data_IF_298385019531
#
_entry.id   IF_298385019531
#
_cell.length_a   1.000
_cell.length_b   1.000
_cell.length_c   1.000
_cell.angle_alpha   90.00
_cell.angle_beta   90.00
_cell.angle_gamma   90.00
#
_symmetry.space_group_name_H-M   'P 1'
#
loop_
_entity.id
_entity.type
_entity.pdbx_description
1 polymer ?
#
# COMPACT_ATOMS: atom_id res chain seq x y z
N UNK A 1 8.06 25.32 14.71
CA UNK A 1 7.85 23.75 15.01
C UNK A 1 7.16 23.39 13.20
N UNK A 2 7.68 22.80 12.63
CA UNK A 2 7.45 22.29 11.57
C UNK A 2 7.15 20.79 11.65
N UNK A 3 5.73 20.72 11.35
CA UNK A 3 5.24 19.62 11.74
C UNK A 3 5.94 18.19 10.69
N UNK A 4 6.24 17.00 11.27
CA UNK A 4 6.99 16.26 10.63
C UNK A 4 5.74 15.53 9.63
N UNK A 5 5.12 16.38 8.68
CA UNK A 5 4.43 15.98 7.72
C UNK A 5 5.05 15.07 6.52
N UNK A 6 5.33 13.88 7.62
CA UNK A 6 4.82 12.02 6.42
C UNK A 6 4.66 12.64 4.86
N UNK A 7 5.52 13.06 4.30
CA UNK A 7 5.42 13.56 2.81
C UNK A 7 5.29 11.77 2.21
N UNK A 8 4.68 11.20 1.71
CA UNK A 8 4.93 10.17 0.94
C UNK A 8 4.81 10.44 -0.62
N UNK A 9 6.05 9.50 -0.77
CA UNK A 9 6.70 9.84 -2.02
C UNK A 9 6.05 8.83 -3.36
N UNK A 10 5.86 9.22 -4.38
CA UNK A 10 5.82 7.96 -5.27
C UNK A 10 6.95 6.82 -5.24
N UNK A 11 6.27 5.63 -4.93
CA UNK A 11 7.19 4.24 -4.97
C UNK A 11 6.89 4.09 -3.33
N UNK A 12 6.81 4.95 -2.25
CA UNK A 12 6.57 4.69 -1.17
C UNK A 12 5.74 3.13 -0.98
N UNK A 13 5.22 2.52 -0.06
CA UNK A 13 4.61 1.86 0.38
C UNK A 13 3.75 2.54 1.27
N UNK A 14 2.76 2.49 2.13
CA UNK A 14 1.44 2.53 2.85
C UNK A 14 0.68 1.48 2.91
N UNK A 15 0.06 1.25 4.06
CA UNK A 15 -1.10 0.32 4.36
C UNK A 15 -2.30 1.47 4.71
N UNK A 16 -3.05 1.28 3.73
CA UNK A 16 -4.63 1.83 3.88
C UNK A 16 -5.88 0.88 4.49
N UNK A 17 -6.42 1.51 4.96
CA UNK A 17 -7.97 1.11 5.49
C UNK A 17 -8.96 1.24 4.45
N UNK A 18 -9.32 0.19 4.07
CA UNK A 18 -10.76 -0.19 2.90
C UNK A 18 -11.63 -0.75 3.64
N UNK A 19 -13.24 -0.75 3.77
CA UNK A 19 -14.13 -1.34 4.20
C UNK A 19 -13.82 -2.16 5.94
N UNK A 20 -13.22 -1.45 6.54
CA UNK A 20 -12.86 -2.01 7.83
C UNK A 20 -11.47 -3.01 7.77
N UNK A 21 -10.81 -3.45 6.71
CA UNK A 21 -9.88 -3.99 6.26
C UNK A 21 -8.75 -3.33 6.33
N UNK A 22 -7.62 -3.77 6.47
CA UNK A 22 -6.47 -3.09 6.42
C UNK A 22 -5.34 -3.67 5.03
N UNK A 23 -5.28 -2.81 3.76
CA UNK A 23 -4.92 -3.29 2.67
C UNK A 23 -3.65 -2.58 2.51
N UNK A 24 -2.11 -3.53 2.03
CA UNK A 24 -0.67 -2.84 1.90
C UNK A 24 -0.90 -1.85 0.02
N UNK A 25 -0.41 -0.74 0.07
CA UNK A 25 -0.59 -0.40 -0.92
C UNK A 25 0.73 0.52 -1.76
N UNK A 26 0.99 0.62 -2.76
CA UNK A 26 2.17 1.37 -3.39
C UNK A 26 1.72 2.92 -4.10
N UNK A 27 2.18 3.57 -3.33
CA UNK A 27 1.35 5.15 -4.20
C UNK A 27 2.18 5.28 -5.49
N UNK A 28 0.98 5.12 -6.39
CA UNK A 28 1.86 5.88 -8.12
C UNK A 28 1.49 7.28 -8.27
N UNK A 29 0.43 7.95 -7.33
CA UNK A 29 0.55 9.83 -7.57
C UNK A 29 0.32 10.58 -6.28
N UNK A 30 1.33 11.44 -6.02
CA UNK A 30 1.20 12.10 -4.45
C UNK A 30 -0.01 12.99 -4.51
N UNK A 31 -0.08 14.08 -5.96
CA UNK A 31 -1.02 14.88 -6.01
C UNK A 31 -2.36 14.14 -5.62
N UNK A 32 -2.78 13.14 -5.69
CA UNK A 32 -4.29 12.51 -5.61
C UNK A 32 -4.37 11.75 -4.80
N UNK A 33 -2.88 11.36 -3.92
CA UNK A 33 -3.15 10.07 -3.06
C UNK A 33 -3.90 8.64 -3.90
N UNK A 34 -3.08 8.66 -5.09
CA UNK A 34 -3.39 6.91 -5.42
C UNK A 34 -2.35 6.52 -5.52
N UNK A 35 -3.57 5.28 -4.69
CA UNK A 35 -2.56 3.70 -3.65
C UNK A 35 -3.31 2.92 -4.71
N UNK A 36 -1.93 2.06 -5.30
CA UNK A 36 -2.29 0.62 -5.85
C UNK A 36 -2.29 -0.42 -5.22
N UNK A 37 -3.68 -1.02 -4.28
CA UNK A 37 -3.40 -1.95 -3.34
C UNK A 37 -3.38 -3.16 -3.94
N UNK A 38 -2.97 -4.47 -2.55
CA UNK A 38 -2.68 -5.63 -3.16
C UNK A 38 -3.48 -5.87 -2.23
N UNK A 39 -4.47 -7.12 -2.78
CA UNK A 39 -4.94 -8.55 -1.94
C UNK A 39 -4.37 -9.38 -1.62
N UNK A 40 -5.17 -9.78 -0.29
CA UNK A 40 -4.83 -10.78 0.10
C UNK A 40 -4.61 -12.23 -0.84
N UNK A 41 -3.92 -13.14 -0.92
CA UNK A 41 -3.44 -14.62 -1.46
C UNK A 41 -2.85 -15.78 -0.32
N UNK A 42 -3.60 -16.26 0.20
CA UNK A 42 -3.11 -17.09 1.48
C UNK A 42 -2.78 -16.27 2.42
N UNK A 43 -1.31 -16.54 2.64
CA UNK A 43 -0.36 -16.14 3.49
C UNK A 43 0.59 -15.03 3.14
N UNK A 44 0.33 -14.76 1.77
CA UNK A 44 1.01 -13.09 0.84
C UNK A 44 -0.08 -12.51 0.37
N UNK A 45 0.66 -11.72 -0.40
CA UNK A 45 -0.31 -10.66 -0.80
C UNK A 45 0.18 -10.95 -3.06
N UNK A 46 -0.36 -10.21 -3.23
CA UNK A 46 -0.67 -9.82 -4.45
C UNK A 46 -1.03 -9.31 -5.13
N UNK A 47 -0.89 -8.37 -6.25
CA UNK A 47 -1.40 -7.34 -7.32
C UNK A 47 -2.48 -8.34 -7.92
N UNK A 48 -3.95 -7.31 -7.63
CA UNK A 48 -5.06 -7.70 -8.33
C UNK A 48 -5.29 -7.80 -9.67
N UNK A 49 -5.73 -8.81 -10.75
CA UNK A 49 -6.09 -9.38 -11.48
C UNK A 49 -6.19 -8.25 -12.51
N UNK A 50 -7.62 -7.45 -12.02
CA UNK A 50 -7.68 -5.98 -12.31
C UNK A 50 -6.72 -5.10 -11.55
N UNK A 51 -5.92 -4.10 -11.96
CA UNK A 51 -5.31 -3.31 -11.20
C UNK A 51 -6.14 -2.13 -11.07
N UNK A 52 -6.31 -2.36 -9.69
CA UNK A 52 -7.33 -1.53 -8.69
C UNK A 52 -6.59 -0.41 -8.49
N UNK A 53 -6.38 0.94 -8.75
CA UNK A 53 -5.51 2.34 -8.52
C UNK A 53 -6.66 3.04 -7.98
N UNK A 54 -7.06 2.73 -6.98
CA UNK A 54 -7.90 3.77 -5.76
C UNK A 54 -7.24 5.26 -5.31
N UNK A 55 -8.27 6.43 -5.29
CA UNK A 55 -7.72 7.32 -5.01
C UNK A 55 -8.25 7.59 -3.40
N UNK A 56 -7.21 7.00 -2.16
CA UNK A 56 -7.35 7.08 -1.23
C UNK A 56 -7.21 8.57 0.09
N UNK A 57 -8.44 9.19 0.56
CA UNK A 57 -7.75 10.01 1.18
C UNK A 57 -6.72 9.97 2.21
N UNK A 58 -5.96 10.89 2.92
CA UNK A 58 -5.14 10.84 3.47
C UNK A 58 -4.97 10.38 4.60
N UNK A 59 -6.80 10.52 5.44
CA UNK A 59 -7.34 9.65 6.11
C UNK A 59 -7.29 8.10 6.64
N UNK A 60 -7.28 7.54 5.31
CA UNK A 60 -7.29 5.96 5.05
C UNK A 60 -5.87 5.90 4.84
N UNK A 61 -4.61 6.38 5.30
CA UNK A 61 -3.45 5.90 4.91
C UNK A 61 -3.40 6.09 6.71
N UNK A 62 -3.46 4.70 6.83
CA UNK A 62 -2.89 4.39 8.49
C UNK A 62 -1.33 4.56 9.09
N UNK A 63 -0.82 3.89 8.01
CA UNK A 63 1.01 3.66 8.37
C UNK A 63 1.90 3.44 6.97
N UNK A 64 2.95 4.09 7.33
CA UNK A 64 3.78 3.72 5.63
C UNK A 64 4.14 2.21 6.04
N UNK A 65 4.93 1.78 4.94
CA UNK A 65 4.89 0.81 5.11
C UNK A 65 6.38 0.26 4.21
N UNK A 66 7.29 -0.54 4.72
CA UNK A 66 8.51 -1.21 3.57
C UNK A 66 8.17 -1.92 2.63
N UNK A 67 8.30 -1.71 1.75
CA UNK A 67 8.68 -2.12 0.51
C UNK A 67 8.61 -3.82 0.06
N UNK A 68 7.27 -4.53 -0.13
CA UNK A 68 7.73 -5.67 0.32
C UNK A 68 8.63 -6.65 -0.78
N UNK A 69 8.63 -7.82 -0.28
CA UNK A 69 10.15 -8.75 -0.39
C UNK A 69 9.26 -9.74 -1.52
N UNK A 70 9.55 -9.68 -3.04
CA UNK A 70 8.86 -10.49 -3.90
C UNK A 70 9.43 -12.31 -4.19
N UNK A 71 8.51 -13.09 -2.98
CA UNK A 71 8.17 -14.12 -3.02
C UNK A 71 8.99 -15.23 -4.00
N UNK A 72 7.60 -14.94 -4.77
CA UNK A 72 8.25 -15.71 -6.30
C UNK A 72 7.96 -14.82 -7.63
N UNK A 73 8.34 -15.73 -8.82
CA UNK A 73 8.08 -14.83 -9.98
C UNK A 73 6.82 -14.74 -10.20
N UNK A 74 5.90 -15.62 -9.74
CA UNK A 74 4.35 -15.39 -9.36
C UNK A 74 3.79 -14.41 -9.36
N UNK A 75 4.27 -13.14 -8.44
CA UNK A 75 4.10 -12.08 -8.40
C UNK A 75 3.18 -12.08 -6.80
N UNK A 76 3.62 -13.03 -5.64
CA UNK A 76 3.62 -13.08 -4.53
C UNK A 76 4.28 -12.14 -3.97
N UNK A 77 3.93 -11.06 -3.07
CA UNK A 77 4.42 -10.16 -2.01
C UNK A 77 4.68 -10.72 -0.68
N UNK A 78 4.98 -10.44 0.15
CA UNK A 78 5.53 -10.03 1.40
C UNK A 78 5.99 -9.15 2.55
N UNK A 79 5.16 -8.64 3.20
CA UNK A 79 5.45 -7.50 3.67
C UNK A 79 6.14 -7.83 5.34
N UNK A 80 6.99 -7.36 5.88
CA UNK A 80 7.45 -7.29 7.17
C UNK A 80 7.27 -6.57 8.23
N UNK A 81 6.78 -5.70 8.07
CA UNK A 81 5.85 -4.53 9.06
C UNK A 81 4.24 -4.82 8.71
N UNK A 82 3.88 -5.60 8.77
CA UNK A 82 2.40 -5.48 8.28
C UNK A 82 1.81 -6.15 9.76
N UNK A 83 1.95 -5.74 11.07
CA UNK A 83 1.63 -5.82 12.23
C UNK A 83 -0.33 -5.30 12.45
#
# INVERSE_FOLDING_TARGET
>A
MEDENTTASVGDWCQVTYDDKLYPGEIKAKAEYLVSVMVPAGSYWKWPSKKDEILYPEECIIKRLDPPTVVNARGHFQFHNLE
#
